data_IF_922360516166
#
_entry.id   IF_922360516166
#
_cell.length_a   1.000
_cell.length_b   1.000
_cell.length_c   1.000
_cell.angle_alpha   90.00
_cell.angle_beta   90.00
_cell.angle_gamma   90.00
#
_symmetry.space_group_name_H-M   'P 1'
#
loop_
_entity.id
_entity.type
_entity.pdbx_description
1 polymer ?
#
# COMPACT_ATOMS: atom_id res chain seq x y z
N UNK A 1 3.26 -14.49 33.92
CA UNK A 1 2.21 -14.88 32.87
C UNK A 1 1.26 -14.04 32.73
N UNK A 2 0.52 -13.60 31.75
CA UNK A 2 0.07 -12.44 31.67
C UNK A 2 -0.29 -12.80 30.27
N UNK A 3 -1.28 -12.95 29.80
CA UNK A 3 -2.23 -13.02 28.52
C UNK A 3 -2.31 -11.81 27.78
N UNK A 4 -1.74 -11.84 26.74
CA UNK A 4 -2.36 -10.31 26.11
C UNK A 4 -3.27 -10.77 24.60
N UNK A 5 -4.51 -10.45 25.38
CA UNK A 5 -6.09 -10.68 24.20
C UNK A 5 -5.43 -9.83 23.17
N UNK A 6 -5.49 -10.33 21.67
CA UNK A 6 -5.20 -9.73 20.33
C UNK A 6 -6.88 -9.13 19.67
N UNK A 7 -7.21 -7.93 20.08
CA UNK A 7 -8.13 -7.48 20.01
C UNK A 7 -8.74 -7.16 18.65
N UNK A 8 -9.35 -8.03 17.84
CA UNK A 8 -9.71 -7.70 16.41
C UNK A 8 -10.50 -6.97 16.09
N UNK A 9 -10.19 -5.18 15.65
CA UNK A 9 -11.43 -4.25 15.39
C UNK A 9 -12.01 -4.75 14.50
N UNK A 10 -13.14 -5.07 14.11
CA UNK A 10 -14.01 -5.14 13.22
C UNK A 10 -14.93 -3.79 13.18
N UNK A 11 -14.69 -3.20 11.87
CA UNK A 11 -15.21 -1.92 11.18
C UNK A 11 -16.75 -2.50 11.19
N UNK A 12 -17.91 -1.86 11.24
CA UNK A 12 -18.98 -1.97 11.00
C UNK A 12 -19.44 -0.96 9.53
N UNK A 13 -19.47 -1.93 8.46
CA UNK A 13 -19.75 -1.04 7.49
C UNK A 13 -21.59 -0.23 7.46
N UNK A 14 -21.38 0.59 7.79
CA UNK A 14 -22.66 1.33 7.75
C UNK A 14 -23.28 2.01 6.51
N UNK A 15 -24.39 1.65 5.82
CA UNK A 15 -25.58 1.54 4.36
C UNK A 15 -26.34 2.78 5.06
N UNK A 16 -26.05 4.33 4.62
CA UNK A 16 -26.82 4.97 5.17
C UNK A 16 -27.48 4.62 3.16
N UNK A 17 -29.09 4.11 3.72
CA UNK A 17 -30.38 4.27 2.66
C UNK A 17 -30.70 6.04 1.74
N UNK A 18 -30.48 6.18 1.57
CA UNK A 18 -31.02 7.78 0.70
C UNK A 18 -32.43 7.23 -0.20
N UNK A 19 -33.57 7.65 1.01
CA UNK A 19 -34.63 7.52 0.11
C UNK A 19 -34.99 9.34 -0.71
N UNK A 20 -35.17 8.75 -1.83
CA UNK A 20 -35.80 10.11 -2.85
C UNK A 20 -37.34 10.19 -2.62
N UNK A 21 -38.08 11.62 -2.68
CA UNK A 21 -39.65 11.77 -3.10
C UNK A 21 -39.72 11.94 -4.23
N UNK A 22 -41.07 10.92 -4.31
CA UNK A 22 -41.69 10.46 -5.37
C UNK A 22 -42.34 11.97 -5.71
N UNK A 23 -42.36 12.39 -6.86
CA UNK A 23 -43.00 13.48 -7.79
C UNK A 23 -43.85 12.62 -8.68
N UNK A 24 -45.17 13.57 -9.03
CA UNK A 24 -46.11 12.83 -9.42
C UNK A 24 -45.75 12.96 -11.33
N UNK A 25 -46.62 11.55 -11.83
CA UNK A 25 -46.97 11.50 -13.40
C UNK A 25 -47.87 12.62 -13.74
N UNK A 26 -47.57 13.08 -15.53
CA UNK A 26 -48.29 13.30 -16.01
C UNK A 26 -47.63 12.57 -17.17
N UNK A 27 -49.05 12.19 -17.82
CA UNK A 27 -48.68 11.00 -18.93
C UNK A 27 -49.18 12.16 -20.41
N UNK A 28 -47.93 11.41 -21.33
CA UNK A 28 -47.97 11.67 -22.70
C UNK A 28 -47.23 10.55 -23.43
N UNK A 29 -47.64 10.25 -24.60
CA UNK A 29 -47.93 9.10 -25.42
C UNK A 29 -46.32 8.31 -26.00
N UNK A 30 -46.29 7.23 -25.92
CA UNK A 30 -46.30 5.80 -26.39
C UNK A 30 -45.14 6.03 -27.64
N UNK A 31 -44.05 5.77 -27.38
CA UNK A 31 -42.75 5.72 -28.35
C UNK A 31 -42.06 4.17 -27.71
N UNK A 32 -42.18 3.56 -28.95
CA UNK A 32 -42.00 2.55 -28.21
C UNK A 32 -40.53 2.12 -27.98
N UNK A 33 -39.95 1.92 -26.34
CA UNK A 33 -39.40 1.35 -25.72
C UNK A 33 -39.05 -0.12 -26.84
N UNK A 34 -37.65 0.40 -27.30
CA UNK A 34 -36.75 -0.70 -27.62
C UNK A 34 -36.36 -1.45 -26.09
N UNK A 35 -36.98 -2.58 -25.95
CA UNK A 35 -36.55 -3.57 -24.54
C UNK A 35 -35.15 -3.69 -24.90
N UNK A 36 -34.20 -2.49 -24.30
CA UNK A 36 -32.69 -3.20 -24.10
C UNK A 36 -32.60 -4.59 -23.25
N UNK A 37 -32.54 -5.43 -23.81
CA UNK A 37 -32.35 -6.68 -22.49
C UNK A 37 -31.24 -6.26 -21.66
N UNK A 38 -31.44 -6.63 -20.17
CA UNK A 38 -30.38 -6.15 -18.78
C UNK A 38 -29.41 -6.59 -18.94
N UNK A 39 -28.44 -5.79 -19.85
CA UNK A 39 -26.72 -5.98 -19.67
C UNK A 39 -26.46 -7.13 -19.15
N UNK A 40 -26.15 -8.36 -19.00
CA UNK A 40 -25.96 -9.27 -18.16
C UNK A 40 -24.66 -8.67 -17.54
N UNK A 41 -24.62 -8.23 -16.40
CA UNK A 41 -23.87 -7.96 -15.59
C UNK A 41 -22.21 -9.39 -15.52
N UNK A 42 -21.49 -9.12 -16.20
CA UNK A 42 -20.29 -10.45 -16.06
C UNK A 42 -19.72 -10.58 -14.52
N UNK A 43 -19.79 -12.26 -14.38
CA UNK A 43 -19.99 -12.31 -13.15
C UNK A 43 -18.05 -11.94 -12.53
N UNK A 44 -18.19 -11.68 -11.41
CA UNK A 44 -16.83 -10.70 -10.42
C UNK A 44 -15.81 -12.29 -10.17
N UNK A 45 -14.65 -11.89 -10.57
CA UNK A 45 -13.66 -13.11 -9.75
C UNK A 45 -12.93 -11.81 -8.55
N UNK A 46 -12.60 -12.54 -7.57
CA UNK A 46 -11.86 -12.26 -6.74
C UNK A 46 -10.67 -12.79 -6.39
N UNK A 47 -9.41 -12.70 -5.92
CA UNK A 47 -8.07 -12.69 -5.85
C UNK A 47 -7.56 -12.67 -4.41
N UNK A 48 -7.75 -13.60 -3.51
CA UNK A 48 -7.33 -13.80 -2.38
C UNK A 48 -6.17 -14.28 -2.25
N UNK A 49 -4.58 -13.35 -1.73
CA UNK A 49 -3.31 -13.88 -1.44
C UNK A 49 -3.04 -13.73 0.39
N UNK A 50 -2.75 -14.67 1.02
CA UNK A 50 -2.08 -14.61 1.92
C UNK A 50 -0.94 -15.10 2.49
N UNK A 51 -0.18 -14.33 3.13
CA UNK A 51 1.31 -15.24 3.55
C UNK A 51 1.80 -14.35 4.14
N UNK A 52 3.02 -14.59 4.58
CA UNK A 52 3.98 -14.14 5.75
C UNK A 52 4.66 -12.96 4.83
N UNK A 53 5.32 -11.99 5.37
CA UNK A 53 6.07 -11.26 4.97
C UNK A 53 6.72 -10.43 5.83
N UNK A 54 8.17 -10.29 5.47
CA UNK A 54 9.52 -9.55 6.25
C UNK A 54 9.72 -8.20 5.75
N UNK A 55 9.51 -7.45 6.91
CA UNK A 55 9.35 -5.83 6.69
C UNK A 55 10.17 -5.09 7.87
N UNK A 56 11.28 -4.36 7.51
CA UNK A 56 11.70 -3.03 8.84
C UNK A 56 11.33 -3.68 9.71
N UNK A 57 11.17 -3.33 10.89
CA UNK A 57 10.72 -2.90 11.81
C UNK A 57 10.12 -1.74 12.27
N UNK A 58 10.79 -1.05 11.57
CA UNK A 58 10.35 0.66 11.31
C UNK A 58 11.31 1.05 10.42
N UNK A 59 10.98 2.57 10.14
CA UNK A 59 11.62 3.30 8.92
C UNK A 59 13.02 3.25 9.74
N UNK A 60 14.03 2.81 8.80
CA UNK A 60 15.41 3.06 8.90
C UNK A 60 15.95 1.43 10.25
N UNK A 61 14.97 0.41 10.94
CA UNK A 61 15.59 -0.38 11.39
C UNK A 61 16.97 -1.23 10.89
N UNK A 62 17.22 -2.25 11.31
CA UNK A 62 18.06 -3.32 10.71
C UNK A 62 17.31 -4.18 10.99
N UNK A 63 16.94 -4.79 11.93
CA UNK A 63 15.59 -5.45 12.32
C UNK A 63 14.72 -5.80 11.32
N UNK A 64 14.28 -6.81 11.28
CA UNK A 64 12.80 -7.13 10.78
C UNK A 64 11.56 -7.82 11.22
N UNK A 65 10.37 -7.26 11.20
CA UNK A 65 8.89 -7.91 11.79
C UNK A 65 8.75 -8.85 10.42
N UNK A 66 7.70 -9.97 10.82
CA UNK A 66 7.37 -11.01 10.35
C UNK A 66 5.85 -10.14 10.45
N UNK A 67 4.98 -9.51 9.37
CA UNK A 67 3.87 -9.52 9.17
C UNK A 67 3.17 -10.33 8.50
N UNK A 68 1.60 -10.22 8.71
CA UNK A 68 0.48 -10.86 7.24
C UNK A 68 0.94 -9.94 6.38
N UNK A 69 1.31 -11.09 4.93
CA UNK A 69 0.79 -10.32 3.44
C UNK A 69 -0.68 -11.02 3.56
N UNK A 70 -1.14 -9.78 2.90
CA UNK A 70 -2.59 -9.21 2.62
C UNK A 70 -2.43 -9.37 0.91
N UNK A 71 -3.11 -9.67 -0.06
CA UNK A 71 -3.27 -9.34 -1.27
C UNK A 71 -4.53 -9.59 -2.00
N UNK A 72 -5.64 -8.46 -2.24
CA UNK A 72 -6.91 -8.72 -2.74
C UNK A 72 -6.81 -8.28 -4.33
N UNK A 73 -8.07 -8.40 -5.09
CA UNK A 73 -7.53 -8.11 -5.92
C UNK A 73 -8.98 -8.66 -6.98
N UNK A 74 -9.80 -7.36 -7.62
CA UNK A 74 -10.95 -7.58 -8.48
C UNK A 74 -11.10 -7.44 -9.66
N UNK A 75 -11.61 -8.80 -10.63
CA UNK A 75 -12.00 -8.56 -12.10
C UNK A 75 -12.96 -9.08 -12.44
N UNK A 76 -13.50 -8.36 -13.64
CA UNK A 76 -15.15 -8.87 -13.78
C UNK A 76 -14.84 -10.06 -15.47
N UNK A 77 -15.38 -10.57 -15.65
CA UNK A 77 -15.76 -11.58 -16.95
C UNK A 77 -14.10 -12.46 -16.99
N UNK A 78 -13.69 -11.86 -18.35
CA UNK A 78 -12.73 -12.17 -18.91
C UNK A 78 -11.26 -11.71 -18.98
N UNK A 79 -11.64 -10.63 -17.89
CA UNK A 79 -10.34 -8.97 -18.38
C UNK A 79 -9.68 -9.77 -16.83
N UNK A 80 -8.26 -9.19 -17.65
CA UNK A 80 -7.46 -9.98 -16.63
C UNK A 80 -7.65 -8.77 -15.02
N UNK A 81 -7.07 -9.59 -14.03
CA UNK A 81 -6.60 -8.71 -12.42
C UNK A 81 -5.60 -7.33 -12.93
N UNK A 82 -6.31 -6.60 -12.63
CA UNK A 82 -5.22 -4.66 -12.27
C UNK A 82 -4.30 -5.35 -12.08
N UNK A 83 -3.18 -4.93 -12.55
CA UNK A 83 -1.59 -4.74 -11.94
C UNK A 83 -1.54 -3.42 -10.81
N UNK A 84 -1.23 -4.24 -9.43
CA UNK A 84 -0.50 -3.16 -8.02
C UNK A 84 0.59 -3.90 -7.84
N UNK A 85 1.85 -2.93 -7.60
CA UNK A 85 2.95 -3.03 -6.89
C UNK A 85 2.67 -3.40 -5.25
N UNK A 86 3.50 -4.12 -5.01
CA UNK A 86 3.86 -5.24 -3.42
C UNK A 86 3.66 -3.74 -2.54
N UNK A 87 3.97 -2.40 -2.84
CA UNK A 87 4.39 -1.36 -2.00
C UNK A 87 3.68 -0.05 -2.24
N UNK A 88 2.48 -0.41 -3.00
CA UNK A 88 1.48 0.63 -2.95
C UNK A 88 0.54 0.81 -2.14
N UNK A 89 0.10 2.11 -1.78
CA UNK A 89 -1.00 2.36 -0.95
C UNK A 89 -2.76 1.40 -1.19
N UNK A 90 -3.43 1.36 -0.21
CA UNK A 90 -4.31 0.48 -0.62
C UNK A 90 -5.44 1.55 -0.85
N UNK A 91 -6.21 1.80 -2.09
CA UNK A 91 -7.53 2.51 -2.71
C UNK A 91 -7.46 1.65 -3.49
N UNK A 92 -9.06 2.09 -4.09
CA UNK A 92 -10.10 2.05 -5.32
C UNK A 92 -9.29 3.36 -6.48
N UNK A 93 -9.28 2.67 -7.52
CA UNK A 93 -9.38 3.75 -8.78
C UNK A 93 -10.58 4.30 -9.00
N UNK A 94 -11.08 5.49 -9.13
CA UNK A 94 -12.66 6.26 -8.85
C UNK A 94 -12.54 6.83 -9.98
N UNK A 95 -11.35 7.34 -10.91
CA UNK A 95 -11.59 7.67 -11.97
C UNK A 95 -10.52 7.35 -13.07
N UNK A 96 -10.78 7.21 -14.32
CA UNK A 96 -9.71 6.52 -15.46
C UNK A 96 -10.63 7.40 -16.51
N UNK A 97 -9.64 7.81 -17.07
CA UNK A 97 -9.36 8.49 -18.46
C UNK A 97 -8.32 8.87 -19.32
N UNK A 98 -8.09 8.15 -20.28
CA UNK A 98 -6.94 8.13 -21.38
C UNK A 98 -5.56 7.60 -20.84
N UNK A 99 -5.63 6.08 -20.21
CA UNK A 99 -4.70 5.76 -19.14
C UNK A 99 -3.92 7.08 -17.98
N UNK A 100 -4.76 7.70 -17.57
CA UNK A 100 -4.99 8.55 -16.33
C UNK A 100 -5.46 7.93 -15.01
N UNK A 101 -5.42 7.68 -14.12
CA UNK A 101 -6.27 7.01 -13.27
C UNK A 101 -6.04 7.82 -11.93
N UNK A 102 -6.81 8.15 -10.98
CA UNK A 102 -7.00 8.96 -9.96
C UNK A 102 -7.33 8.15 -8.71
N UNK A 103 -7.35 8.01 -7.19
CA UNK A 103 -7.43 7.46 -6.47
C UNK A 103 -7.17 7.94 -5.04
N UNK A 104 -7.98 7.31 -3.67
CA UNK A 104 -7.50 7.64 -2.37
C UNK A 104 -6.02 6.30 -2.38
N UNK A 105 -5.73 6.66 -1.48
CA UNK A 105 -4.51 5.92 -0.78
C UNK A 105 -4.11 6.05 0.68
N UNK A 106 -3.99 4.97 1.12
CA UNK A 106 -4.69 4.47 2.79
C UNK A 106 -3.29 3.42 2.82
N UNK A 107 -2.23 4.17 3.65
CA UNK A 107 -1.34 3.10 4.61
C UNK A 107 -1.32 3.00 5.73
N UNK A 108 -1.14 2.04 6.55
CA UNK A 108 -0.87 1.71 8.04
C UNK A 108 0.94 1.42 8.19
N UNK A 109 1.23 2.62 9.15
CA UNK A 109 2.53 2.38 9.19
C UNK A 109 2.53 2.02 10.96
N UNK A 110 3.28 1.34 11.39
CA UNK A 110 3.54 0.44 12.39
C UNK A 110 3.88 1.45 13.68
N UNK A 111 3.39 1.43 15.14
CA UNK A 111 4.36 1.82 15.96
C UNK A 111 6.06 1.43 16.32
N UNK A 112 7.26 2.72 16.39
CA UNK A 112 8.03 2.29 16.81
C UNK A 112 8.18 2.67 18.45
N UNK A 113 8.65 1.85 18.97
CA UNK A 113 8.98 1.83 20.69
C UNK A 113 10.60 2.02 20.84
N UNK A 114 11.17 2.11 22.39
CA UNK A 114 12.18 2.14 22.52
C UNK A 114 12.78 0.96 22.60
N UNK A 115 11.98 -0.44 22.82
CA UNK A 115 12.38 -1.61 22.77
C UNK A 115 12.93 -1.82 21.36
N UNK A 116 11.73 -1.54 19.81
CA UNK A 116 12.20 -1.91 18.64
C UNK A 116 13.84 -0.89 17.99
N UNK A 117 13.66 -0.20 18.81
CA UNK A 117 14.84 0.67 18.95
C UNK A 117 16.22 0.32 19.30
N UNK A 118 16.21 -0.57 20.58
CA UNK A 118 17.01 -0.84 21.72
C UNK A 118 17.75 0.58 22.42
N UNK A 119 16.98 1.21 22.05
CA UNK A 119 17.38 3.25 22.80
C UNK A 119 16.66 3.03 23.46
N UNK A 120 16.45 4.17 24.79
CA UNK A 120 15.12 4.66 24.86
C UNK A 120 14.66 6.47 24.26
N UNK A 121 14.64 6.35 23.37
CA UNK A 121 13.66 6.97 21.89
C UNK A 121 12.01 7.06 22.66
N UNK A 122 11.69 8.24 22.20
CA UNK A 122 10.31 8.76 22.15
C UNK A 122 9.39 7.81 21.28
N UNK A 123 8.47 7.09 21.75
CA UNK A 123 7.58 6.15 21.27
C UNK A 123 6.78 6.90 19.66
N UNK A 124 7.14 6.71 18.70
CA UNK A 124 6.23 7.13 17.61
C UNK A 124 5.19 5.99 17.52
N UNK A 125 3.85 6.86 17.79
CA UNK A 125 2.69 5.36 17.60
C UNK A 125 2.24 5.33 16.24
N UNK A 126 1.33 4.16 16.13
CA UNK A 126 0.60 3.47 14.92
C UNK A 126 0.08 4.83 14.25
N UNK A 127 0.21 4.76 13.20
CA UNK A 127 0.08 5.64 12.10
C UNK A 127 -1.60 5.58 10.90
N UNK A 128 -2.09 5.52 10.84
CA UNK A 128 -2.73 5.84 9.70
C UNK A 128 -2.58 6.98 8.61
N UNK A 129 -2.00 6.35 7.28
CA UNK A 129 -1.78 7.39 6.47
C UNK A 129 -2.67 7.59 5.67
N UNK A 130 -3.31 8.55 4.99
CA UNK A 130 -4.54 9.08 3.84
C UNK A 130 -3.94 10.10 2.98
N UNK A 131 -4.53 10.14 1.86
CA UNK A 131 -4.49 10.44 1.07
C UNK A 131 -4.96 10.23 -0.69
N UNK A 132 -4.03 10.27 -1.65
CA UNK A 132 -4.54 10.10 -2.80
C UNK A 132 -3.23 9.66 -3.60
N UNK A 133 -3.19 8.89 -4.81
CA UNK A 133 -2.83 8.55 -5.91
C UNK A 133 -2.65 9.33 -7.24
N UNK A 134 -2.27 9.14 -8.04
CA UNK A 134 -2.26 9.25 -9.88
C UNK A 134 -1.23 8.66 -10.39
N UNK A 135 -1.84 7.47 -11.24
CA UNK A 135 -1.42 6.97 -12.12
C UNK A 135 -1.54 7.25 -13.50
N UNK A 136 -0.18 6.52 -14.31
CA UNK A 136 -0.30 6.93 -15.63
C UNK A 136 0.07 5.36 -16.64
N UNK A 137 -0.48 4.76 -17.10
CA UNK A 137 -0.52 3.86 -17.82
C UNK A 137 0.24 4.22 -19.32
N UNK A 138 1.61 4.24 -19.60
CA UNK A 138 2.03 4.61 -20.99
C UNK A 138 1.73 3.67 -21.79
N UNK A 139 1.24 2.17 -21.59
CA UNK A 139 0.80 1.12 -22.44
C UNK A 139 1.21 -0.38 -21.39
N UNK A 140 0.41 -0.98 -21.61
CA UNK A 140 0.30 -2.52 -20.92
C UNK A 140 1.79 -3.26 -19.84
N UNK A 141 2.60 -2.32 -20.65
CA UNK A 141 4.36 -2.93 -19.81
C UNK A 141 4.69 -1.98 -19.18
N UNK A 142 4.06 -0.06 -19.31
CA UNK A 142 4.99 0.38 -18.81
C UNK A 142 3.75 1.27 -17.88
N UNK A 143 3.85 1.58 -16.11
CA UNK A 143 2.89 2.67 -15.77
C UNK A 143 4.12 3.51 -15.03
N UNK A 144 3.66 4.48 -14.70
CA UNK A 144 4.39 5.57 -13.75
C UNK A 144 2.84 5.83 -12.58
N UNK A 145 3.29 6.04 -11.46
CA UNK A 145 2.38 5.49 -9.60
C UNK A 145 3.05 7.16 -9.40
N UNK A 146 2.43 7.78 -8.80
CA UNK A 146 2.70 8.77 -7.57
C UNK A 146 1.85 8.75 -6.53
N UNK A 147 1.83 8.96 -5.16
CA UNK A 147 0.68 9.11 -3.80
C UNK A 147 1.84 9.96 -3.00
N UNK A 148 0.75 10.98 -2.66
CA UNK A 148 0.83 11.71 -1.32
C UNK A 148 0.08 11.25 -0.44
N UNK A 149 0.14 11.16 0.79
CA UNK A 149 -0.03 11.13 2.02
C UNK A 149 -0.03 11.61 3.19
N UNK A 150 -0.93 11.82 4.50
CA UNK A 150 -0.51 12.62 5.90
C UNK A 150 -1.41 11.58 6.22
N UNK A 151 0.05 11.23 7.87
CA UNK A 151 -0.24 10.74 8.73
C UNK A 151 -1.32 11.59 9.64
N UNK A 152 -2.19 10.96 10.67
CA UNK A 152 -3.44 10.63 11.09
C UNK A 152 -2.51 10.10 12.55
N UNK A 153 -2.26 10.75 13.42
CA UNK A 153 -1.59 10.41 14.96
C UNK A 153 -0.11 9.89 14.23
N UNK A 154 0.57 8.96 15.79
CA UNK A 154 2.45 8.65 15.26
C UNK A 154 2.91 9.75 14.58
N UNK A 155 3.26 9.65 13.21
CA UNK A 155 4.24 10.85 13.35
C UNK A 155 3.98 12.23 12.43
N UNK A 156 2.22 12.29 12.32
CA UNK A 156 1.57 13.40 11.49
C UNK A 156 2.28 14.22 10.81
N UNK A 157 3.35 13.40 9.85
CA UNK A 157 4.22 13.81 8.56
C UNK A 157 3.40 13.75 7.28
N UNK A 158 3.89 14.32 6.16
CA UNK A 158 3.64 14.27 4.88
C UNK A 158 4.49 12.95 4.74
N UNK A 159 4.18 11.79 3.78
CA UNK A 159 5.24 11.03 2.88
C UNK A 159 4.44 10.57 1.29
N UNK A 160 5.31 10.52 0.79
CA UNK A 160 4.96 10.50 -0.59
C UNK A 160 5.53 9.31 -0.89
N UNK A 161 5.49 8.64 -2.19
CA UNK A 161 5.94 7.82 -3.18
C UNK A 161 5.68 8.28 -4.38
N UNK A 162 7.11 8.27 -5.44
CA UNK A 162 7.51 7.91 -7.02
C UNK A 162 7.58 6.53 -7.26
N UNK A 163 6.69 5.60 -8.12
CA UNK A 163 7.83 4.53 -8.65
C UNK A 163 7.04 4.48 -10.81
N UNK A 164 7.96 3.70 -11.26
CA UNK A 164 7.89 3.23 -12.16
C UNK A 164 8.34 1.73 -12.48
N UNK A 165 6.79 1.09 -13.13
CA UNK A 165 6.97 -0.44 -13.27
C UNK A 165 7.24 -0.40 -14.65
N UNK A 166 7.85 -1.64 -14.75
CA UNK A 166 7.99 -2.47 -15.87
C UNK A 166 6.98 -3.85 -15.77
N UNK A 167 5.93 -4.15 -16.03
CA UNK A 167 5.40 -5.09 -16.19
C UNK A 167 5.02 -6.29 -17.18
N UNK A 168 5.10 -7.66 -17.40
CA UNK A 168 5.36 -8.49 -18.37
C UNK A 168 4.47 -9.89 -17.73
N UNK A 169 3.78 -9.95 -18.23
CA UNK A 169 2.28 -10.92 -18.25
C UNK A 169 1.48 -11.85 -18.99
N UNK A 170 1.35 -13.17 -18.47
CA UNK A 170 0.71 -13.67 -19.94
C UNK A 170 -1.24 -13.86 -19.11
N UNK A 171 -1.66 -13.01 -19.62
CA UNK A 171 -3.16 -13.06 -19.00
C UNK A 171 -3.00 -12.81 -17.26
N UNK A 172 -3.71 -13.53 -16.77
CA UNK A 172 -3.39 -14.42 -14.98
C UNK A 172 -2.78 -15.14 -14.82
N UNK A 173 -1.73 -16.21 -15.76
CA UNK A 173 -1.08 -17.04 -15.57
C UNK A 173 -0.11 -17.05 -14.94
N UNK A 174 0.52 -15.78 -15.53
CA UNK A 174 1.82 -15.01 -14.76
C UNK A 174 2.08 -13.33 -14.78
N UNK A 175 2.59 -12.78 -14.10
CA UNK A 175 2.68 -11.72 -14.33
C UNK A 175 4.14 -11.43 -13.18
N UNK A 176 5.41 -10.70 -14.08
CA UNK A 176 6.32 -10.63 -13.39
C UNK A 176 6.27 -8.65 -13.44
N UNK A 177 6.73 -8.41 -12.62
CA UNK A 177 6.57 -6.46 -12.44
C UNK A 177 8.29 -5.96 -11.86
N UNK A 178 8.80 -4.95 -12.13
CA UNK A 178 10.05 -4.65 -11.64
C UNK A 178 10.28 -3.03 -11.84
N UNK A 179 10.73 -2.16 -10.87
CA UNK A 179 10.46 -0.97 -10.88
C UNK A 179 11.14 -0.48 -10.10
N UNK A 180 11.62 1.17 -10.17
CA UNK A 180 12.81 2.05 -9.46
C UNK A 180 11.56 2.73 -8.65
N UNK A 181 12.22 3.12 -7.33
CA UNK A 181 11.22 3.55 -6.45
C UNK A 181 11.74 5.13 -5.79
N UNK A 182 11.06 6.02 -5.37
CA UNK A 182 11.74 7.13 -4.93
C UNK A 182 10.52 7.43 -3.55
N UNK A 183 11.21 7.82 -2.12
CA UNK A 183 10.37 8.00 -1.14
C UNK A 183 10.86 9.35 -0.88
N UNK A 184 9.94 10.10 -0.38
CA UNK A 184 9.72 11.61 -0.10
C UNK A 184 9.01 11.68 1.33
N UNK A 185 9.65 12.64 2.18
CA UNK A 185 8.59 12.82 3.64
C UNK A 185 9.70 14.50 4.17
N UNK A 186 8.24 14.97 4.54
CA UNK A 186 8.62 16.08 5.61
C UNK A 186 9.29 15.88 6.74
N UNK A 187 9.48 17.19 6.78
CA UNK A 187 10.35 17.77 8.20
C UNK A 187 9.83 16.75 9.85
N UNK A 188 8.44 17.21 9.50
CA UNK A 188 7.57 16.12 10.59
C UNK A 188 7.69 14.95 10.77
N UNK A 189 7.70 14.35 9.59
CA UNK A 189 8.13 12.81 9.37
C UNK A 189 9.60 12.30 9.93
N UNK A 190 10.03 13.07 9.25
CA UNK A 190 12.14 12.86 9.91
C UNK A 190 12.55 12.78 10.96
N UNK A 191 11.81 13.87 11.65
CA UNK A 191 11.87 13.98 13.29
C UNK A 191 11.13 12.97 13.96
N UNK A 192 10.19 12.53 13.57
CA UNK A 192 9.75 11.18 14.21
C UNK A 192 10.29 9.82 14.23
N UNK A 193 11.21 9.73 13.08
CA UNK A 193 12.02 8.36 13.28
C UNK A 193 13.54 8.78 12.69
N UNK A 194 13.69 9.91 12.41
CA UNK A 194 15.43 10.17 12.57
C UNK A 194 15.94 11.02 13.45
N UNK A 195 14.97 11.54 14.12
CA UNK A 195 15.22 13.16 14.92
C UNK A 195 15.83 12.42 16.24
N UNK A 196 16.73 13.00 17.23
CA UNK A 196 17.26 13.07 18.21
C UNK A 196 16.69 14.15 19.08
N UNK A 197 15.83 14.39 20.03
CA UNK A 197 15.84 15.47 20.82
C UNK A 197 16.80 15.65 21.85
N UNK A 198 17.19 17.10 22.33
CA UNK A 198 18.15 17.51 23.82
C UNK A 198 17.43 16.45 24.91
N UNK A 199 16.43 15.89 25.00
CA UNK A 199 16.03 14.66 26.48
C UNK A 199 16.13 13.72 25.65
N UNK A 200 16.30 13.16 24.43
CA UNK A 200 16.43 11.82 24.24
C UNK A 200 18.06 11.79 24.16
N UNK A 201 19.05 12.64 23.57
CA UNK A 201 20.30 12.79 23.77
C UNK A 201 20.92 12.02 24.96
N UNK A 202 20.30 13.37 26.23
CA UNK A 202 20.62 12.87 27.82
C UNK A 202 20.56 11.27 27.49
N UNK A 203 19.11 10.57 27.79
CA UNK A 203 18.85 9.46 27.85
C UNK A 203 19.91 8.59 26.79
N UNK A 204 19.96 9.08 25.81
CA UNK A 204 20.72 7.43 24.97
C UNK A 204 22.10 7.80 24.33
N UNK A 205 22.37 9.27 25.10
CA UNK A 205 24.11 9.41 24.28
C UNK A 205 24.26 9.78 23.65
N UNK A 206 23.26 9.84 22.39
CA UNK A 206 23.17 9.98 20.92
C UNK A 206 23.37 11.11 20.73
N UNK A 207 24.16 11.99 19.54
CA UNK A 207 24.14 13.49 19.49
C UNK A 207 22.65 13.89 19.11
N UNK A 208 21.93 15.16 19.54
CA UNK A 208 20.78 15.64 18.83
C UNK A 208 21.06 15.56 18.24
N UNK A 209 20.01 15.59 16.84
CA UNK A 209 19.63 15.79 15.69
C UNK A 209 18.05 16.10 14.86
N UNK A 210 18.22 16.93 14.19
CA UNK A 210 17.18 17.81 13.96
C UNK A 210 16.76 17.31 12.30
N UNK A 211 16.46 16.49 11.50
CA UNK A 211 16.52 16.18 9.87
C UNK A 211 15.05 17.03 9.19
N UNK A 212 15.13 17.85 8.62
CA UNK A 212 14.72 18.65 7.31
C UNK A 212 14.00 17.42 6.65
N UNK A 213 13.20 18.01 5.79
CA UNK A 213 12.50 16.76 5.24
C UNK A 213 13.15 16.90 3.83
N UNK A 214 12.44 15.98 2.44
CA UNK A 214 13.70 15.83 1.61
C UNK A 214 12.99 14.54 1.02
N UNK A 215 14.14 14.19 -0.05
CA UNK A 215 14.33 12.69 -0.25
C UNK A 215 14.56 11.62 1.22
N UNK A 216 13.37 10.54 1.28
CA UNK A 216 14.20 9.60 2.69
C UNK A 216 14.73 8.49 2.04
N UNK A 217 14.56 8.46 0.90
CA UNK A 217 14.98 6.48 0.24
C UNK A 217 14.97 6.18 -1.00
N UNK A 218 15.59 6.10 -2.13
CA UNK A 218 15.64 5.12 -3.33
C UNK A 218 15.70 3.98 -3.51
N UNK A 219 15.28 3.48 -4.16
CA UNK A 219 15.28 1.86 -4.09
C UNK A 219 14.96 0.91 -5.95
N UNK A 220 14.24 0.05 -5.21
CA UNK A 220 13.20 -1.05 -6.43
C UNK A 220 12.71 -1.87 -5.72
N UNK A 221 11.76 -2.22 -6.24
CA UNK A 221 10.20 -3.42 -5.90
C UNK A 221 10.63 -4.35 -7.29
N UNK A 222 10.31 -5.53 -6.73
CA UNK A 222 9.79 -6.61 -8.02
C UNK A 222 8.52 -7.25 -7.37
N UNK A 223 7.86 -7.38 -8.29
CA UNK A 223 6.56 -8.55 -7.87
C UNK A 223 6.92 -9.75 -9.01
N UNK A 224 6.68 -10.89 -8.80
CA UNK A 224 6.47 -12.26 -9.16
C UNK A 224 4.44 -13.31 -8.60
N UNK A 225 3.47 -13.08 -9.78
CA UNK A 225 2.30 -14.23 -9.35
C UNK A 225 2.74 -15.28 -10.47
N UNK A 226 2.45 -16.22 -10.45
CA UNK A 226 1.82 -17.00 -10.96
C UNK A 226 1.14 -18.13 -10.72
N UNK A 227 0.35 -18.35 -11.26
CA UNK A 227 -1.05 -19.23 -11.34
C UNK A 227 -0.68 -20.76 -11.17
N UNK A 228 -0.96 -21.88 -10.01
CA UNK A 228 -0.48 -23.29 -10.37
C UNK A 228 -1.66 -24.13 -10.87
N UNK A 229 -2.87 -23.77 -10.91
CA UNK A 229 -3.98 -24.06 -11.48
C UNK A 229 -5.15 -23.37 -11.47
N UNK A 230 -6.40 -23.26 -11.61
CA UNK A 230 -7.38 -22.77 -12.18
C UNK A 230 -7.60 -21.77 -11.08
N UNK A 231 -7.76 -21.91 -9.75
CA UNK A 231 -7.84 -21.50 -8.87
C UNK A 231 -6.74 -20.73 -7.48
N UNK A 232 -5.70 -21.84 -7.12
CA UNK A 232 -4.50 -21.52 -6.61
C UNK A 232 -3.65 -21.25 -7.37
N UNK A 233 -2.72 -19.78 -6.77
CA UNK A 233 -1.54 -19.09 -7.38
C UNK A 233 -0.28 -19.17 -6.30
N UNK A 234 0.78 -18.54 -6.48
CA UNK A 234 1.67 -17.95 -5.60
C UNK A 234 2.19 -16.32 -6.27
N UNK A 235 2.24 -15.60 -4.84
CA UNK A 235 2.40 -14.60 -5.18
C UNK A 235 3.67 -13.88 -4.24
N UNK A 236 4.59 -13.68 -4.81
CA UNK A 236 5.91 -13.60 -3.80
C UNK A 236 6.19 -11.73 -4.82
N UNK A 237 7.25 -11.13 -3.57
CA UNK A 237 7.64 -10.01 -4.36
C UNK A 237 9.38 -10.16 -3.33
N UNK A 238 10.13 -8.88 -3.72
CA UNK A 238 11.01 -8.19 -2.81
C UNK A 238 10.98 -7.09 -3.31
N UNK A 239 11.62 -6.05 -2.19
CA UNK A 239 11.68 -4.41 -2.32
C UNK A 239 12.86 -4.69 -1.30
N UNK A 240 13.90 -3.24 -1.83
CA UNK A 240 15.35 -2.93 -1.43
C UNK A 240 15.02 -1.21 -1.44
N UNK A 241 15.04 -0.91 -0.32
CA UNK A 241 15.66 0.95 -0.35
C UNK A 241 16.45 1.05 0.34
N UNK A 242 17.11 2.05 0.04
CA UNK A 242 18.41 2.82 0.79
C UNK A 242 18.01 4.10 1.05
N UNK A 243 18.34 4.44 2.29
CA UNK A 243 18.50 5.71 3.24
C UNK A 243 19.01 6.99 2.60
N UNK A 244 18.46 7.90 2.04
CA UNK A 244 19.50 8.92 1.62
C UNK A 244 19.55 9.91 2.92
N UNK A 245 20.32 11.33 2.20
CA UNK A 245 20.29 12.33 2.61
C UNK A 245 20.23 12.62 4.46
N UNK A 246 19.07 13.28 4.69
CA UNK A 246 18.67 13.20 6.28
C UNK A 246 18.34 12.21 7.32
N UNK A 247 17.83 11.52 6.75
CA UNK A 247 17.04 9.93 6.90
C UNK A 247 18.49 8.83 6.95
N UNK A 248 19.62 9.11 6.22
CA UNK A 248 20.64 8.18 6.30
C UNK A 248 21.60 8.80 6.92
N UNK A 249 21.42 10.55 7.76
CA UNK A 249 22.33 10.35 7.98
C UNK A 249 21.97 10.46 9.76
N UNK A 250 20.83 10.18 10.28
CA UNK A 250 20.39 10.08 11.63
C UNK A 250 21.58 9.12 12.63
N UNK A 251 21.92 10.21 14.13
CA UNK A 251 22.61 9.50 14.74
C UNK A 251 21.67 8.18 15.21
N UNK A 252 20.34 8.00 14.79
CA UNK A 252 19.62 6.80 14.84
C UNK A 252 19.64 5.35 14.07
N UNK A 253 19.50 6.04 12.70
CA UNK A 253 20.05 4.71 11.80
C UNK A 253 21.67 4.61 11.82
N UNK A 254 22.53 4.98 12.19
CA UNK A 254 23.55 4.94 12.33
C UNK A 254 24.13 3.73 13.41
N UNK A 255 23.69 3.99 14.76
CA UNK A 255 23.95 3.47 15.92
C UNK A 255 23.07 2.17 16.22
N UNK A 256 21.78 2.22 15.35
CA UNK A 256 20.97 1.33 16.13
C UNK A 256 20.19 0.72 14.79
N UNK A 257 20.40 0.90 13.70
CA UNK A 257 19.95 0.78 12.11
C UNK A 257 20.24 0.61 11.46
N UNK A 258 19.57 0.40 10.08
CA UNK A 258 20.21 0.05 8.76
C UNK A 258 19.84 1.56 7.48
N UNK A 259 20.89 1.44 6.63
CA UNK A 259 20.55 2.81 5.40
C UNK A 259 19.85 1.95 4.61
N UNK A 260 20.43 0.80 4.47
CA UNK A 260 19.92 -0.56 3.62
C UNK A 260 18.71 -1.30 3.75
N UNK A 261 17.41 -1.34 3.35
CA UNK A 261 16.04 -1.73 3.96
C UNK A 261 15.50 -2.84 2.96
N UNK A 262 15.51 -3.89 3.67
CA UNK A 262 15.23 -4.75 2.46
C UNK A 262 13.47 -5.60 2.96
N UNK A 263 12.83 -6.08 2.00
CA UNK A 263 11.49 -6.60 2.60
C UNK A 263 11.28 -7.54 1.66
N UNK A 264 10.38 -7.87 1.84
CA UNK A 264 9.76 -9.69 0.39
C UNK A 264 8.95 -10.10 1.65
N UNK A 265 8.16 -10.86 0.39
CA UNK A 265 6.92 -11.59 1.19
C UNK A 265 6.51 -13.24 0.09
N UNK A 266 5.53 -13.96 0.71
CA UNK A 266 4.98 -14.65 0.08
C UNK A 266 3.41 -14.99 0.13
N UNK A 267 2.93 -15.39 -0.40
CA UNK A 267 1.60 -15.82 -0.23
C UNK A 267 0.78 -16.67 -1.16
N UNK A 268 0.00 -17.48 -0.73
CA UNK A 268 -0.67 -18.40 -1.65
C UNK A 268 -1.76 -17.68 -1.81
N UNK A 269 -2.17 -17.47 -3.56
CA UNK A 269 -3.59 -17.11 -3.63
C UNK A 269 -4.73 -17.78 -4.15
N UNK A 270 -6.47 -17.48 -3.84
CA UNK A 270 -7.05 -18.29 -4.24
C UNK A 270 -7.71 -17.27 -4.81
N UNK A 271 -8.85 -17.76 -5.94
CA UNK A 271 -9.50 -17.07 -6.81
C UNK A 271 -11.08 -17.46 -6.65
N UNK A 272 -11.70 -16.75 -6.17
CA UNK A 272 -13.40 -17.26 -6.31
C UNK A 272 -13.81 -16.33 -7.62
N UNK A 273 -14.49 -17.42 -7.50
CA UNK A 273 -15.93 -16.69 -8.82
C UNK A 273 -15.49 -17.06 -10.30
N UNK A 274 -15.95 -17.08 -11.57
CA UNK A 274 -15.78 -17.29 -12.70
C UNK A 274 -15.94 -18.54 -13.15
N UNK A 275 -16.48 -19.03 -13.86
CA UNK A 275 -16.39 -20.04 -14.98
C UNK A 275 -14.62 -20.16 -15.43
N UNK A 276 -14.18 -21.37 -15.41
CA UNK A 276 -12.95 -21.52 -15.49
C UNK A 276 -13.19 -20.89 -17.14
N UNK A 277 -11.63 -20.06 -17.76
CA UNK A 277 -11.32 -20.28 -19.08
C UNK A 277 -10.56 -21.55 -19.26
N UNK A 278 -11.27 -22.06 -20.38
CA UNK A 278 -10.68 -23.29 -20.95
C UNK A 278 -9.65 -23.78 -21.68
#
# INVERSE_FOLDING_TARGET
MTKTILAAATLPFLLAGWSAPAAAQDAAPDSAQEDKEPEKKEPRRIRIGLGPQFVPSYPGADDHSLRPLVDVSIARGSKPFEFEAPDESFGPELISTGGLEFGPALNFEGSRTAKDVGADLDKVPFTVEAGAFVEYEFSPSFRFRTELRKGLGGHEGWTGQAGADFVARDGDEWLFSIGPRLTWSDARYHRAYFGVTPAESVRTGLATYRPGGGIQAVGATAGFLTQLSKRFGIYSYAKYDRLVGDAADSPVVRSFGSRDQFSGGLALTYTFGGGGTK
#
